data_IF_017404377809
#
_entry.id   IF_017404377809
#
_cell.length_a   1.000
_cell.length_b   1.000
_cell.length_c   1.000
_cell.angle_alpha   90.00
_cell.angle_beta   90.00
_cell.angle_gamma   90.00
#
_symmetry.space_group_name_H-M   'P 1'
#
loop_
_entity.id
_entity.type
_entity.pdbx_description
1 polymer ?
#
# COMPACT_ATOMS: atom_id res chain seq x y z
N UNK A 1 -10.37 -0.61 17.00
CA UNK A 1 -9.48 -0.59 15.68
C UNK A 1 -9.94 0.66 14.29
N UNK A 2 -9.45 1.81 14.46
CA UNK A 2 -9.54 3.01 13.98
C UNK A 2 -9.48 2.44 12.75
N UNK A 3 -10.67 2.73 11.99
CA UNK A 3 -11.12 2.50 10.37
C UNK A 3 -10.00 3.51 9.16
N UNK A 4 -9.36 2.99 8.86
CA UNK A 4 -8.73 3.92 6.95
C UNK A 4 -9.89 3.55 5.99
N UNK A 5 -9.82 4.46 5.06
CA UNK A 5 -10.36 5.17 4.04
C UNK A 5 -9.51 4.60 2.85
N UNK A 6 -9.89 3.52 2.32
CA UNK A 6 -9.14 3.15 1.21
C UNK A 6 -8.56 4.15 0.08
N UNK A 7 -8.20 4.17 -0.53
CA UNK A 7 -7.28 5.14 -1.68
C UNK A 7 -8.46 4.55 -3.14
N UNK A 8 -8.42 5.88 -3.99
CA UNK A 8 -9.05 4.74 -5.49
C UNK A 8 -8.70 4.06 -5.75
N UNK A 9 -9.69 3.12 -6.17
CA UNK A 9 -9.09 1.60 -7.07
C UNK A 9 -8.36 1.29 -6.52
N UNK A 10 -8.31 1.15 -5.41
CA UNK A 10 -7.90 0.61 -4.35
C UNK A 10 -8.21 -1.31 -4.48
N UNK A 11 -7.16 -2.06 -4.53
CA UNK A 11 -8.60 -3.42 -4.44
C UNK A 11 -7.81 -4.41 -3.62
N UNK A 12 -6.36 -4.30 -2.51
CA UNK A 12 -5.78 -4.56 -1.79
C UNK A 12 -4.95 -4.23 -0.98
N UNK A 13 -4.36 -4.56 0.21
CA UNK A 13 -3.40 -3.55 1.06
C UNK A 13 -2.06 -4.53 2.07
N UNK A 14 -1.35 -3.79 2.22
CA UNK A 14 -0.42 -4.38 2.94
C UNK A 14 -0.08 -3.67 4.01
N UNK A 15 -0.79 -3.58 5.32
CA UNK A 15 0.04 -2.61 6.46
C UNK A 15 1.37 -2.62 7.22
N UNK A 16 2.19 -1.98 7.18
CA UNK A 16 3.53 -2.35 8.18
C UNK A 16 3.26 -2.55 9.98
N UNK A 17 3.94 -3.32 10.22
CA UNK A 17 3.90 -3.56 11.12
C UNK A 17 3.85 -2.55 12.58
N UNK A 18 4.76 -1.71 12.09
CA UNK A 18 3.95 -0.78 13.32
C UNK A 18 2.99 0.58 12.76
N UNK A 19 2.05 0.10 12.05
CA UNK A 19 0.92 0.27 11.43
C UNK A 19 1.21 2.09 10.99
N UNK A 20 1.95 2.82 10.31
CA UNK A 20 2.15 3.76 10.01
C UNK A 20 2.59 4.07 8.80
N UNK A 21 2.41 2.89 7.76
CA UNK A 21 2.62 2.72 6.94
C UNK A 21 1.30 1.43 5.89
N UNK A 22 0.97 1.86 4.77
CA UNK A 22 0.65 0.84 4.07
C UNK A 22 0.74 1.08 2.34
N UNK A 23 1.29 -0.36 2.08
CA UNK A 23 1.11 -0.71 0.78
C UNK A 23 0.45 -1.00 -0.15
N UNK A 24 -0.29 0.11 -0.36
CA UNK A 24 -2.04 -0.12 -1.51
C UNK A 24 -1.69 -0.79 -2.80
N UNK A 25 -2.26 -1.61 -2.99
CA UNK A 25 -2.20 -2.28 -4.66
C UNK A 25 -3.34 -1.49 -5.13
N UNK A 26 -3.42 -0.98 -6.51
CA UNK A 26 -4.45 -0.36 -7.09
C UNK A 26 -4.30 -0.38 -8.53
N UNK A 27 -5.78 -1.05 -9.19
CA UNK A 27 -6.09 -1.44 -10.38
C UNK A 27 -6.49 -0.15 -11.33
N UNK A 28 -5.51 -0.29 -12.34
CA UNK A 28 -5.33 0.01 -13.25
C UNK A 28 -6.02 0.19 -14.80
N UNK A 29 -6.28 1.27 -15.40
CA UNK A 29 -7.42 1.78 -16.55
C UNK A 29 -6.98 0.37 -18.03
N UNK A 30 -5.65 -0.37 -17.72
CA UNK A 30 -5.11 -0.86 -18.59
C UNK A 30 -5.29 -2.27 -17.81
N UNK A 31 -6.19 -2.45 -16.71
CA UNK A 31 -6.13 -3.67 -16.22
C UNK A 31 -4.83 -4.66 -15.23
N UNK A 32 -3.88 -3.79 -15.59
CA UNK A 32 -2.35 -4.21 -14.74
C UNK A 32 -2.90 -3.46 -13.01
N UNK A 33 -1.99 -4.39 -12.48
CA UNK A 33 -2.02 -3.64 -11.15
C UNK A 33 -0.70 -2.06 -10.44
N UNK A 34 -0.98 -2.00 -9.49
CA UNK A 34 0.68 -1.13 -9.37
C UNK A 34 0.54 -0.61 -7.95
N UNK A 35 1.19 -0.95 -7.05
CA UNK A 35 1.49 -0.70 -5.61
C UNK A 35 1.79 1.00 -5.35
N UNK A 36 0.75 1.21 -4.12
CA UNK A 36 1.98 2.60 -3.96
C UNK A 36 1.99 2.61 -2.26
N UNK A 37 3.12 3.22 -1.87
CA UNK A 37 3.41 3.35 -0.30
C UNK A 37 2.18 4.95 0.22
N UNK A 38 1.75 4.36 1.40
CA UNK A 38 1.12 5.40 1.62
C UNK A 38 1.55 5.62 3.60
N UNK A 39 2.08 6.53 3.85
CA UNK A 39 2.31 7.05 5.20
C UNK A 39 1.32 7.58 6.02
N UNK A 40 1.02 6.97 7.29
CA UNK A 40 0.03 7.68 8.53
C UNK A 40 0.29 9.29 8.49
N UNK A 41 -1.00 10.44 7.99
CA UNK A 41 -0.67 11.54 8.29
C UNK A 41 -1.38 11.94 9.17
N UNK A 42 -2.56 11.72 9.46
CA UNK A 42 -3.52 11.66 10.21
C UNK A 42 -4.06 10.85 10.99
N UNK A 43 -4.23 10.52 12.35
CA UNK A 43 -4.97 9.31 13.08
C UNK A 43 -6.20 10.26 14.04
N UNK A 44 -7.19 9.85 14.10
CA UNK A 44 -8.10 10.41 15.00
C UNK A 44 -9.01 8.86 15.55
N UNK A 45 -10.03 9.00 16.75
CA UNK A 45 -10.99 8.58 17.12
C UNK A 45 -12.02 7.83 16.15
N UNK A 46 -11.87 8.56 15.07
CA UNK A 46 -12.78 8.23 13.76
C UNK A 46 -12.44 7.26 12.75
N UNK A 47 -11.93 8.03 12.62
CA UNK A 47 -10.61 7.96 10.68
C UNK A 47 -8.86 7.84 11.13
N UNK A 48 -8.29 7.07 10.16
CA UNK A 48 -7.40 7.22 9.76
C UNK A 48 -6.80 7.65 8.36
N UNK A 49 -6.19 8.84 7.99
CA UNK A 49 -5.67 9.28 6.52
C UNK A 49 -4.18 8.98 6.47
N UNK A 50 -3.86 8.31 5.36
CA UNK A 50 -2.78 8.13 4.83
C UNK A 50 -2.52 9.03 3.75
N UNK A 51 -1.17 9.66 3.53
CA UNK A 51 -1.10 10.43 2.47
C UNK A 51 -0.22 9.70 0.99
N UNK A 52 0.32 9.54 0.38
CA UNK A 52 0.62 8.74 -1.03
C UNK A 52 1.93 9.27 -0.95
N UNK A 53 3.32 8.55 -1.43
CA UNK A 53 4.78 9.35 -1.13
C UNK A 53 4.52 8.79 -2.76
N UNK A 54 5.20 9.42 -3.51
CA UNK A 54 5.87 8.59 -4.66
C UNK A 54 7.40 8.33 -4.75
N UNK A 55 7.10 6.72 -4.44
CA UNK A 55 9.12 6.47 -4.17
C UNK A 55 9.34 6.20 -5.28
N UNK A 56 8.33 5.14 -6.04
CA UNK A 56 9.52 4.54 -6.86
C UNK A 56 9.67 4.92 -8.08
N UNK A 57 10.86 4.90 -8.77
CA UNK A 57 12.01 5.37 -9.03
C UNK A 57 11.38 5.16 -10.90
N UNK A 58 10.21 4.10 -10.90
CA UNK A 58 9.51 3.12 -12.16
C UNK A 58 8.46 2.59 -12.02
N UNK A 59 7.48 2.89 -12.86
CA UNK A 59 5.97 2.39 -12.53
C UNK A 59 6.03 1.17 -12.81
N UNK A 60 6.07 0.30 -11.26
CA UNK A 60 5.97 -0.87 -10.64
C UNK A 60 5.04 -1.71 -11.34
N UNK A 61 4.57 -1.94 -12.28
CA UNK A 61 3.14 -2.22 -13.32
C UNK A 61 3.37 -4.05 -12.86
N UNK A 62 2.52 -4.63 -12.50
CA UNK A 62 2.28 -6.06 -12.56
C UNK A 62 0.57 -6.10 -13.14
N UNK A 63 0.87 -7.71 -13.94
CA UNK A 63 0.03 -8.47 -14.32
C UNK A 63 -0.81 -8.68 -13.54
N UNK A 64 -1.06 -9.03 -11.69
CA UNK A 64 -2.06 -9.79 -10.80
C UNK A 64 -1.14 -8.73 -9.62
N UNK A 65 -2.53 -9.35 -8.74
CA UNK A 65 -2.69 -8.81 -7.54
C UNK A 65 -1.26 -9.78 -6.42
N UNK A 66 -1.19 -10.40 -7.17
CA UNK A 66 0.21 -11.68 -6.54
C UNK A 66 1.39 -11.09 -6.57
N UNK A 67 1.81 -10.87 -7.98
CA UNK A 67 2.79 -10.02 -8.40
C UNK A 67 3.58 -9.09 -7.58
N UNK A 68 2.40 -8.09 -7.55
CA UNK A 68 2.60 -6.67 -7.04
C UNK A 68 3.09 -6.98 -5.24
N UNK A 69 2.28 -8.11 -4.39
CA UNK A 69 2.38 -8.46 -3.36
C UNK A 69 3.73 -9.58 -3.23
N UNK A 70 4.05 -10.41 -4.36
CA UNK A 70 5.30 -10.78 -4.14
C UNK A 70 6.25 -9.63 -4.36
N UNK A 71 6.78 -8.48 -4.81
CA UNK A 71 7.36 -7.74 -5.03
C UNK A 71 7.60 -6.65 -4.23
N UNK A 72 6.15 -6.56 -3.10
CA UNK A 72 6.15 -5.73 -1.40
C UNK A 72 6.90 -6.28 -1.02
N UNK A 73 7.19 -7.66 -0.89
CA UNK A 73 7.63 -8.33 0.07
C UNK A 73 9.16 -8.56 -0.13
N UNK A 74 9.61 -8.43 -1.40
CA UNK A 74 10.67 -8.86 -1.41
C UNK A 74 11.20 -7.47 -1.32
N UNK A 75 10.57 -6.16 -1.86
CA UNK A 75 11.54 -4.68 -1.28
C UNK A 75 11.59 -4.39 0.44
N UNK A 76 10.42 -4.44 0.76
CA UNK A 76 9.78 -4.42 2.09
C UNK A 76 9.51 -5.12 2.86
N UNK A 77 9.93 -6.14 2.29
CA UNK A 77 9.41 -7.37 3.74
C UNK A 77 9.83 -7.53 5.79
N UNK A 78 10.90 -6.14 5.61
CA UNK A 78 11.43 -6.09 6.57
C UNK A 78 10.12 -4.92 7.85
N UNK A 79 9.58 -4.23 6.84
CA UNK A 79 8.21 -3.37 7.50
C UNK A 79 7.09 -4.25 7.57
N UNK A 80 6.91 -5.51 6.75
CA UNK A 80 5.97 -5.74 6.74
C UNK A 80 5.94 -7.26 7.72
N UNK A 81 6.89 -7.89 8.16
CA UNK A 81 7.46 -8.95 9.09
C UNK A 81 7.95 -8.10 10.38
N UNK A 82 6.93 -8.11 11.90
CA UNK A 82 7.70 -7.97 12.96
C UNK A 82 8.75 -9.27 13.32
N UNK A 83 9.89 -9.16 13.23
CA UNK A 83 10.35 -10.29 14.44
C UNK A 83 10.27 -10.05 15.56
#
# INVERSE_FOLDING_TARGET
>A
MIKRVPSKNEVDDLQSTDGKTIFSIRKRHDGNYEFFLEVLNFDSEEDAYYWTQNILPHPSIFGSISDAKAEIFAQFGHMLNAN
#
